data_IF_384732301620
#
_entry.id   IF_384732301620
#
_cell.length_a   1.000
_cell.length_b   1.000
_cell.length_c   1.000
_cell.angle_alpha   90.00
_cell.angle_beta   90.00
_cell.angle_gamma   90.00
#
_symmetry.space_group_name_H-M   'P 1'
#
loop_
_entity.id
_entity.type
_entity.pdbx_description
1 polymer ?
#
# COMPACT_ATOMS: atom_id res chain seq x y z
N UNK A 1 41.31 33.12 33.99
CA UNK A 1 40.38 33.79 33.32
C UNK A 1 39.55 32.71 32.64
N UNK A 2 37.91 33.09 32.93
CA UNK A 2 37.04 32.21 32.51
C UNK A 2 36.85 31.74 31.25
N UNK A 3 36.49 30.31 31.07
CA UNK A 3 36.21 29.41 29.83
C UNK A 3 34.60 29.25 30.05
N UNK A 4 34.30 30.38 29.37
CA UNK A 4 32.83 29.75 29.33
C UNK A 4 32.28 28.51 28.10
N UNK A 5 31.88 27.62 29.08
CA UNK A 5 31.19 26.60 28.09
C UNK A 5 29.63 26.82 27.74
N UNK A 6 29.66 26.86 26.34
CA UNK A 6 27.99 27.61 25.81
C UNK A 6 27.32 25.59 25.65
N UNK A 7 26.40 25.35 26.45
CA UNK A 7 25.68 24.37 26.61
C UNK A 7 25.24 24.07 25.46
N UNK A 8 25.32 23.33 24.22
CA UNK A 8 23.81 23.41 22.94
C UNK A 8 22.90 22.46 23.34
N UNK A 9 21.87 22.62 24.02
CA UNK A 9 21.16 21.77 23.68
C UNK A 9 20.41 21.27 22.88
N UNK A 10 20.99 20.08 22.13
CA UNK A 10 20.24 19.21 20.98
C UNK A 10 18.32 19.29 21.64
N UNK A 11 17.60 19.60 21.01
CA UNK A 11 16.28 19.09 21.48
C UNK A 11 16.28 18.08 19.94
N UNK A 12 16.41 17.06 20.45
CA UNK A 12 15.68 15.78 19.77
C UNK A 12 14.40 15.58 19.25
N UNK A 13 13.64 16.16 18.64
CA UNK A 13 12.12 16.15 18.25
C UNK A 13 11.96 14.14 18.11
N UNK A 14 11.14 13.99 18.85
CA UNK A 14 10.79 12.69 18.79
C UNK A 14 10.24 12.43 17.55
N UNK A 15 10.83 11.68 16.60
CA UNK A 15 10.20 10.95 15.40
C UNK A 15 8.85 10.31 15.54
N UNK A 16 7.99 11.03 15.41
CA UNK A 16 6.16 10.37 15.49
C UNK A 16 6.58 8.69 14.39
N UNK A 17 7.23 7.87 15.33
CA UNK A 17 6.59 6.23 15.08
C UNK A 17 4.79 6.19 14.87
N UNK A 18 5.06 6.69 13.51
CA UNK A 18 3.49 5.69 12.89
C UNK A 18 3.72 4.25 13.62
N UNK A 19 2.86 3.97 14.30
CA UNK A 19 3.10 2.70 14.54
C UNK A 19 2.82 1.37 13.77
N UNK A 20 3.69 0.57 13.17
CA UNK A 20 3.69 -0.43 12.11
C UNK A 20 2.35 -1.35 12.34
N UNK A 21 1.38 -1.65 11.24
CA UNK A 21 0.35 -1.73 11.28
C UNK A 21 0.59 -3.70 11.97
N UNK A 22 -0.77 -4.11 11.96
CA UNK A 22 -1.11 -5.19 12.46
C UNK A 22 -1.38 -6.04 11.07
N UNK A 23 -0.52 -6.87 10.32
CA UNK A 23 -0.26 -8.08 9.51
C UNK A 23 -1.49 -8.78 9.58
N UNK A 24 -2.23 -9.54 11.31
CA UNK A 24 -3.38 -10.29 10.86
C UNK A 24 -4.61 -9.81 10.68
N UNK A 25 -4.81 -8.47 11.29
CA UNK A 25 -5.42 -7.68 11.55
C UNK A 25 -5.51 -7.00 9.78
N UNK A 26 -4.61 -6.83 8.78
CA UNK A 26 -4.96 -6.52 7.61
C UNK A 26 -5.28 -7.73 6.77
N UNK A 27 -4.73 -9.10 7.16
CA UNK A 27 -5.63 -10.49 6.38
C UNK A 27 -7.21 -9.96 6.35
N UNK A 28 -7.70 -9.76 7.90
CA UNK A 28 -8.75 -9.31 8.35
C UNK A 28 -9.66 -8.36 7.22
N UNK A 29 -8.68 -7.42 6.89
CA UNK A 29 -9.23 -6.54 5.84
C UNK A 29 -9.14 -6.81 4.48
N UNK A 30 -8.11 -7.43 3.97
CA UNK A 30 -8.05 -7.81 2.47
C UNK A 30 -9.40 -8.81 2.60
N UNK A 31 -9.69 -9.69 2.93
CA UNK A 31 -10.68 -10.55 3.36
C UNK A 31 -12.08 -9.69 3.12
N UNK A 32 -12.40 -8.78 3.88
CA UNK A 32 -13.14 -8.34 3.71
C UNK A 32 -13.31 -7.31 2.42
N UNK A 33 -12.60 -6.94 1.84
CA UNK A 33 -12.38 -5.09 0.74
C UNK A 33 -11.57 -6.08 -0.72
N UNK A 34 -10.91 -7.20 -0.39
CA UNK A 34 -9.94 -7.15 -1.28
C UNK A 34 -10.02 -8.59 -1.91
N UNK A 35 -10.37 -9.53 -1.29
CA UNK A 35 -10.47 -10.91 -1.31
C UNK A 35 -11.50 -11.34 -2.63
N UNK A 36 -12.37 -10.73 -3.04
CA UNK A 36 -13.09 -10.80 -3.76
C UNK A 36 -12.92 -10.91 -5.42
N UNK A 37 -11.57 -9.48 -5.63
CA UNK A 37 -11.33 -9.55 -6.57
C UNK A 37 -9.22 -10.05 -6.89
N UNK A 38 -9.09 -10.03 -5.55
CA UNK A 38 -7.74 -10.45 -5.44
C UNK A 38 -7.97 -11.68 -5.12
N UNK A 39 -6.49 -12.34 -5.26
CA UNK A 39 -5.48 -13.64 -4.26
C UNK A 39 -4.20 -13.21 -4.01
N UNK A 40 -3.68 -13.90 -2.61
CA UNK A 40 -2.70 -13.45 -2.68
C UNK A 40 -2.31 -15.48 -2.14
N UNK A 41 -0.72 -15.66 -2.66
CA UNK A 41 -0.54 -17.28 -1.52
C UNK A 41 -0.19 -18.30 -3.39
N UNK A 42 0.64 -19.19 -3.13
CA UNK A 42 1.44 -19.49 -4.36
C UNK A 42 0.49 -20.17 -5.27
N UNK A 43 -1.09 -20.17 -4.85
CA UNK A 43 -2.54 -20.72 -6.12
C UNK A 43 -2.71 -19.38 -6.99
N UNK A 44 -1.97 -18.03 -6.33
CA UNK A 44 -3.18 -17.45 -6.49
C UNK A 44 -3.25 -16.98 -8.13
N UNK A 45 -3.86 -16.74 -9.10
CA UNK A 45 -4.32 -16.34 -10.02
C UNK A 45 -5.03 -14.90 -10.42
N UNK A 46 -4.85 -14.77 -11.59
CA UNK A 46 -5.94 -13.84 -12.00
C UNK A 46 -7.15 -14.12 -11.92
N UNK A 47 -8.39 -12.88 -11.62
CA UNK A 47 -9.61 -12.77 -11.26
C UNK A 47 -9.97 -11.64 -12.12
N UNK A 48 -10.97 -11.57 -11.48
CA UNK A 48 -11.40 -10.13 -11.55
C UNK A 48 -10.03 -9.04 -11.24
N UNK A 49 -9.22 -8.90 -10.42
CA UNK A 49 -8.22 -8.59 -10.38
C UNK A 49 -7.16 -8.98 -10.26
N UNK A 50 -5.64 -8.69 -10.73
CA UNK A 50 -4.37 -9.12 -10.62
C UNK A 50 -3.93 -9.92 -9.37
N UNK A 51 -3.05 -10.99 -8.87
CA UNK A 51 -2.41 -11.65 -7.75
C UNK A 51 -1.85 -10.54 -7.25
N UNK A 52 -1.71 -10.24 -5.65
CA UNK A 52 -1.53 -9.06 -5.17
C UNK A 52 0.12 -10.13 -4.39
N UNK A 53 0.39 -10.90 -4.49
CA UNK A 53 1.92 -11.05 -4.06
C UNK A 53 2.93 -10.44 -4.42
N UNK A 54 3.77 -9.89 -3.52
CA UNK A 54 4.71 -9.32 -3.60
C UNK A 54 4.70 -7.81 -4.18
N UNK A 55 3.46 -7.15 -3.92
CA UNK A 55 2.88 -6.12 -4.65
C UNK A 55 3.72 -4.86 -4.51
N UNK A 56 4.24 -4.79 -3.11
CA UNK A 56 5.02 -3.49 -2.80
C UNK A 56 6.33 -3.22 -3.69
N UNK A 57 6.82 -2.17 -4.48
CA UNK A 57 7.95 -2.57 -5.00
C UNK A 57 7.53 -2.56 -6.53
N UNK A 58 6.50 -3.13 -7.21
CA UNK A 58 5.97 -3.90 -8.52
C UNK A 58 5.50 -2.32 -9.11
N UNK A 59 5.87 -2.51 -10.66
CA UNK A 59 5.71 -1.72 -11.63
C UNK A 59 4.27 -2.10 -11.37
N UNK A 60 3.12 -0.78 -11.42
CA UNK A 60 1.62 -0.93 -11.61
C UNK A 60 1.14 -1.80 -13.50
N UNK A 61 0.42 -2.43 -13.42
CA UNK A 61 -0.11 -3.03 -14.73
C UNK A 61 0.43 -3.79 -15.52
N UNK A 62 1.98 -4.50 -14.91
CA UNK A 62 2.86 -5.60 -15.12
C UNK A 62 2.34 -6.48 -14.92
N UNK A 63 1.99 -7.14 -14.21
CA UNK A 63 1.49 -8.98 -13.95
C UNK A 63 0.97 -9.57 -15.05
N UNK A 64 1.84 -10.16 -15.41
CA UNK A 64 1.70 -11.26 -16.46
C UNK A 64 0.23 -12.23 -16.37
N UNK A 65 -0.24 -12.39 -17.47
CA UNK A 65 -1.82 -13.31 -17.73
C UNK A 65 -2.77 -12.16 -16.82
N UNK A 66 -2.83 -11.01 -16.44
CA UNK A 66 -3.79 -10.28 -16.66
C UNK A 66 -4.10 -8.56 -17.71
N UNK A 67 -5.26 -8.79 -18.06
CA UNK A 67 -5.51 -7.93 -18.95
C UNK A 67 -6.02 -6.60 -18.11
N UNK A 68 -4.50 -5.14 -18.25
CA UNK A 68 -4.82 -4.07 -17.13
C UNK A 68 -5.91 -2.82 -18.59
N UNK A 69 -6.31 -1.96 -17.73
CA UNK A 69 -6.69 -0.75 -18.80
C UNK A 69 -5.25 -0.23 -19.35
N UNK A 70 -5.70 0.50 -20.07
CA UNK A 70 -4.38 1.33 -20.66
C UNK A 70 -4.16 2.45 -20.08
N UNK A 71 -4.68 3.19 -19.26
CA UNK A 71 -4.86 3.84 -18.10
C UNK A 71 -3.98 3.38 -17.06
N UNK A 72 -3.98 1.64 -16.66
CA UNK A 72 -3.07 1.46 -15.42
C UNK A 72 -1.68 0.44 -16.42
N UNK A 73 -1.48 0.92 -17.70
CA UNK A 73 -0.51 -0.12 -18.01
C UNK A 73 0.61 1.88 -18.16
N UNK A 74 0.07 2.35 -18.57
CA UNK A 74 0.82 3.62 -18.83
C UNK A 74 0.93 4.86 -17.24
N UNK A 75 0.32 4.18 -16.45
CA UNK A 75 0.28 5.22 -15.00
C UNK A 75 1.85 5.51 -14.68
N UNK A 76 2.70 4.85 -15.13
CA UNK A 76 4.20 4.61 -14.85
C UNK A 76 4.76 4.64 -13.17
N UNK A 77 3.63 4.33 -12.63
CA UNK A 77 3.68 4.15 -11.32
C UNK A 77 4.04 3.01 -10.64
N UNK A 78 4.75 3.07 -9.76
CA UNK A 78 5.63 2.09 -8.95
C UNK A 78 4.95 1.82 -7.78
N UNK A 79 4.52 0.96 -7.23
CA UNK A 79 3.69 0.60 -6.28
C UNK A 79 3.92 0.55 -4.93
N UNK A 80 4.72 1.27 -4.20
CA UNK A 80 5.17 2.07 -2.71
C UNK A 80 4.13 2.28 -1.95
N UNK A 81 4.45 1.87 -0.63
CA UNK A 81 3.29 2.20 0.50
C UNK A 81 2.43 3.41 0.30
N UNK A 82 2.99 4.19 -0.05
CA UNK A 82 2.11 5.77 -0.40
C UNK A 82 1.52 5.93 -2.00
N UNK A 83 2.14 4.80 -2.39
CA UNK A 83 1.55 5.02 -4.07
C UNK A 83 0.28 4.55 -3.60
N UNK A 84 0.61 2.64 -2.97
CA UNK A 84 -1.24 1.95 -2.88
C UNK A 84 -1.83 3.01 -1.69
N UNK A 85 -1.47 3.68 -0.79
CA UNK A 85 -2.28 3.82 -0.16
C UNK A 85 -3.25 5.23 -1.27
N UNK A 86 -2.51 6.12 -1.64
CA UNK A 86 -3.14 6.74 -2.54
C UNK A 86 -4.54 5.63 -3.22
N UNK A 87 -3.92 5.26 -4.07
CA UNK A 87 -4.65 4.32 -5.09
C UNK A 87 -5.81 3.64 -4.41
N UNK A 88 -5.65 3.14 -3.48
CA UNK A 88 -6.58 2.43 -2.17
C UNK A 88 -7.16 3.66 -2.27
N UNK A 89 -7.48 4.88 -1.43
CA UNK A 89 -8.36 5.79 -1.36
C UNK A 89 -9.29 6.08 -2.43
N UNK A 90 -8.58 6.14 -3.25
CA UNK A 90 -9.60 6.53 -4.80
C UNK A 90 -8.95 6.40 -5.64
N UNK A 91 -8.96 4.73 -6.35
CA UNK A 91 -8.37 4.07 -7.22
C UNK A 91 -8.95 5.10 -8.65
N UNK A 92 -10.09 5.91 -8.96
CA UNK A 92 -10.15 6.19 -10.16
C UNK A 92 -9.96 7.85 -10.35
N UNK A 93 -9.46 8.73 -9.28
CA UNK A 93 -8.74 9.85 -8.90
C UNK A 93 -7.49 9.26 -9.19
N UNK A 94 -6.54 8.55 -8.95
CA UNK A 94 -5.49 8.21 -8.95
C UNK A 94 -4.80 7.67 -10.16
N UNK A 95 -5.71 6.94 -10.73
CA UNK A 95 -5.28 6.32 -11.97
C UNK A 95 -7.09 6.50 -12.67
N UNK A 96 -7.02 8.02 -13.20
CA UNK A 96 -8.45 7.50 -14.37
C UNK A 96 -8.43 6.75 -15.67
N UNK A 97 -10.09 6.36 -15.48
CA UNK A 97 -10.03 4.99 -16.75
C UNK A 97 -9.30 3.23 -15.65
N UNK A 98 -8.80 3.34 -14.79
CA UNK A 98 -9.04 2.25 -13.85
C UNK A 98 -9.99 1.31 -13.82
N UNK A 99 -10.16 0.19 -13.55
CA UNK A 99 -11.72 -1.00 -13.48
C UNK A 99 -11.74 -1.08 -12.33
N UNK A 100 -10.58 -1.06 -10.96
CA UNK A 100 -10.90 -1.38 -9.96
C UNK A 100 -11.71 0.06 -8.89
N UNK A 101 -12.87 -0.71 -8.51
CA UNK A 101 -13.35 0.15 -7.67
C UNK A 101 -13.43 -0.56 -6.21
N UNK A 102 -13.27 0.43 -4.99
CA UNK A 102 -13.38 0.87 -3.54
C UNK A 102 -14.04 1.54 -3.21
N UNK A 103 -15.32 1.33 -2.89
CA UNK A 103 -15.54 2.40 -2.33
C UNK A 103 -15.75 3.34 -1.13
N UNK A 104 -14.90 2.56 -0.17
CA UNK A 104 -14.33 2.74 1.34
C UNK A 104 -13.32 1.97 1.71
N UNK A 105 -12.40 2.45 2.02
CA UNK A 105 -11.42 1.83 2.36
C UNK A 105 -11.23 1.72 4.15
N UNK A 106 -12.22 2.73 4.80
CA UNK A 106 -11.95 2.45 6.47
C UNK A 106 -11.04 3.84 7.05
N UNK A 107 -10.80 3.72 7.86
CA UNK A 107 -9.56 4.75 8.89
C UNK A 107 -7.77 4.38 8.06
N UNK A 108 -7.44 5.16 8.71
CA UNK A 108 -5.58 5.05 8.29
C UNK A 108 -5.37 3.97 9.01
N UNK A 109 -5.61 3.48 10.07
CA UNK A 109 -5.16 2.26 11.23
C UNK A 109 -5.44 1.01 10.10
N UNK A 110 -6.92 0.99 9.54
CA UNK A 110 -7.35 -0.48 8.79
C UNK A 110 -6.48 -0.34 7.71
N UNK A 111 -5.79 0.81 6.60
CA UNK A 111 -4.59 0.60 5.86
C UNK A 111 -3.22 0.80 6.32
N UNK A 112 -2.63 0.97 7.07
CA UNK A 112 -1.68 0.68 7.69
C UNK A 112 -1.33 -1.18 7.96
N UNK A 113 -2.35 -1.63 8.64
CA UNK A 113 -2.85 -2.80 8.67
C UNK A 113 -2.63 -4.14 7.33
N UNK A 114 -3.58 -3.35 6.49
CA UNK A 114 -3.82 -3.77 5.09
C UNK A 114 -2.03 -3.88 4.10
N UNK A 115 -1.87 -2.85 4.49
CA UNK A 115 -0.26 -2.70 3.67
C UNK A 115 0.77 -3.65 4.34
N UNK A 116 0.79 -4.07 5.61
CA UNK A 116 1.25 -4.42 6.54
C UNK A 116 0.82 -5.98 5.84
N UNK A 117 -0.15 -6.46 6.01
CA UNK A 117 -0.29 -8.03 5.12
C UNK A 117 0.40 -8.09 3.93
N UNK A 118 -0.14 -6.62 3.05
CA UNK A 118 0.47 -7.13 1.58
C UNK A 118 2.08 -6.67 1.94
N UNK A 119 3.44 -6.32 2.89
CA UNK A 119 4.27 -6.85 2.75
C UNK A 119 4.63 -7.82 2.93
N UNK A 120 4.08 -9.04 4.13
CA UNK A 120 4.25 -9.93 4.76
C UNK A 120 3.76 -10.87 3.84
N UNK A 121 3.27 -10.85 2.33
CA UNK A 121 3.23 -11.79 1.71
C UNK A 121 3.46 -11.26 0.30
N UNK A 122 5.21 -11.69 0.23
CA UNK A 122 6.02 -12.02 -0.95
C UNK A 122 5.61 -12.48 -2.18
#
# INVERSE_FOLDING_TARGET
MKKTALLLMALTLPALAQGAGDAEAGKAVFTRLCSGCHKIGPSARSAFGPPLNGIIGRQAGQQEGYVYTDAMKNSGLVWTREELRTYIKDPSEAVPGTRMKLWWMGNDERMEDLLEYLDANK
#
